data_IF_813783617903
#
_entry.id   IF_813783617903
#
_cell.length_a   1.000
_cell.length_b   1.000
_cell.length_c   1.000
_cell.angle_alpha   90.00
_cell.angle_beta   90.00
_cell.angle_gamma   90.00
#
_symmetry.space_group_name_H-M   'P 1'
#
loop_
_entity.id
_entity.type
_entity.pdbx_description
1 polymer ?
#
# COMPACT_ATOMS: atom_id res chain seq x y z
N UNK A 1 -4.89 -7.95 9.94
CA UNK A 1 -4.92 -8.67 8.52
C UNK A 1 -5.64 -7.06 7.29
N UNK A 2 -4.97 -7.62 6.39
CA UNK A 2 -5.12 -5.64 5.58
C UNK A 2 -6.18 -6.35 4.72
N UNK A 3 -7.39 -6.32 4.00
CA UNK A 3 -7.95 -6.99 3.11
C UNK A 3 -7.81 -5.90 2.06
N UNK A 4 -7.26 -6.20 0.96
CA UNK A 4 -6.58 -5.27 0.25
C UNK A 4 -7.66 -5.18 -1.31
N UNK A 5 -8.06 -4.24 -1.62
CA UNK A 5 -8.83 -4.40 -2.86
C UNK A 5 -7.73 -4.34 -3.80
N UNK A 6 -7.06 -4.89 -4.57
CA UNK A 6 -6.23 -5.51 -5.66
C UNK A 6 -6.38 -3.91 -6.80
N UNK A 7 -5.20 -3.58 -7.83
CA UNK A 7 -6.00 -2.69 -8.58
C UNK A 7 -6.70 -3.24 -9.77
N UNK A 8 -6.58 -4.78 -10.01
CA UNK A 8 -6.97 -5.33 -11.08
C UNK A 8 -8.76 -6.41 -10.13
N UNK A 9 -10.05 -5.69 -10.66
CA UNK A 9 -11.25 -6.37 -10.29
C UNK A 9 -11.00 -8.42 -10.66
N UNK A 10 -10.06 -8.62 -11.36
CA UNK A 10 -9.96 -10.09 -11.35
C UNK A 10 -9.57 -11.02 -10.22
N UNK A 11 -8.81 -10.67 -9.27
CA UNK A 11 -8.38 -11.19 -8.55
C UNK A 11 -9.10 -10.64 -7.34
N UNK A 12 -9.94 -10.08 -6.75
CA UNK A 12 -10.80 -9.89 -5.67
C UNK A 12 -11.64 -11.01 -5.16
N UNK A 13 -11.70 -11.13 -3.91
CA UNK A 13 -10.99 -10.43 -2.90
C UNK A 13 -9.74 -10.70 -2.49
N UNK A 14 -8.81 -10.54 -2.33
CA UNK A 14 -7.32 -10.18 -1.82
C UNK A 14 -6.80 -10.08 -0.77
N UNK A 15 -6.29 -10.85 0.35
CA UNK A 15 -5.88 -11.03 1.29
C UNK A 15 -4.41 -10.96 1.60
N UNK A 16 -3.57 -9.57 2.13
CA UNK A 16 -2.48 -9.29 2.42
C UNK A 16 -2.39 -9.38 3.62
N UNK A 17 -1.42 -10.43 4.01
CA UNK A 17 -1.35 -10.12 5.63
C UNK A 17 0.35 -10.49 5.66
N UNK A 18 1.19 -9.93 6.48
CA UNK A 18 2.26 -10.88 7.32
C UNK A 18 2.15 -11.35 8.97
N UNK A 19 2.95 -11.75 9.50
CA UNK A 19 3.08 -11.91 10.71
C UNK A 19 2.03 -11.66 11.93
N UNK A 20 2.38 -9.79 11.56
CA UNK A 20 1.57 -9.13 12.22
C UNK A 20 0.50 -8.15 11.15
N UNK A 21 0.62 -8.04 10.31
CA UNK A 21 0.20 -7.63 9.17
C UNK A 21 0.64 -5.99 9.45
N UNK A 22 1.60 -5.49 10.14
CA UNK A 22 2.62 -4.23 10.33
C UNK A 22 3.30 -3.68 9.45
N UNK A 23 4.73 -4.70 9.44
CA UNK A 23 5.71 -3.82 9.02
C UNK A 23 5.97 -4.00 7.33
N UNK A 24 6.00 -5.55 6.96
CA UNK A 24 5.71 -5.79 5.77
C UNK A 24 4.52 -5.40 5.08
N UNK A 25 3.42 -5.64 5.12
CA UNK A 25 2.17 -4.78 4.80
C UNK A 25 1.99 -3.91 4.49
N UNK A 26 2.31 -2.87 5.71
CA UNK A 26 1.64 -1.73 5.56
C UNK A 26 2.98 -1.43 4.67
N UNK A 27 4.58 -1.18 4.45
CA UNK A 27 5.53 -1.15 3.40
C UNK A 27 4.52 -1.25 1.81
N UNK A 28 4.10 -2.85 1.89
CA UNK A 28 3.31 -2.94 0.30
C UNK A 28 2.41 -1.90 0.15
N UNK A 29 1.27 -1.80 1.03
CA UNK A 29 0.16 -2.09 1.63
C UNK A 29 0.26 -0.14 0.60
N UNK A 30 1.12 0.89 1.68
CA UNK A 30 2.07 2.35 1.25
C UNK A 30 2.52 2.34 -0.60
N UNK A 31 3.47 1.38 -0.62
CA UNK A 31 4.13 1.76 -2.17
C UNK A 31 2.54 1.75 -2.97
N UNK A 32 1.72 0.72 -2.83
CA UNK A 32 0.28 0.73 -3.82
C UNK A 32 -0.11 2.17 -3.88
N UNK A 33 -0.10 2.86 -2.47
CA UNK A 33 -1.20 4.01 -2.15
C UNK A 33 -0.26 5.08 -2.80
N UNK A 34 1.02 5.08 -2.90
CA UNK A 34 2.03 6.02 -3.55
C UNK A 34 1.10 5.81 -5.35
N UNK A 35 1.35 4.06 -6.34
CA UNK A 35 0.74 3.89 -6.71
C UNK A 35 -0.37 4.26 -7.61
N UNK A 36 -1.65 4.76 -6.41
CA UNK A 36 -2.95 4.99 -6.73
C UNK A 36 -2.78 6.75 -6.32
N UNK A 37 -1.39 7.41 -6.69
CA UNK A 37 -1.05 8.59 -6.31
C UNK A 37 -1.84 9.77 -5.03
N UNK A 38 -1.56 8.69 -4.10
CA UNK A 38 -2.27 9.28 -2.81
C UNK A 38 -0.98 10.00 -2.35
N UNK A 39 -0.77 11.23 -1.71
CA UNK A 39 0.12 11.75 -0.82
C UNK A 39 0.46 11.19 -0.02
N UNK A 40 2.21 11.37 0.18
CA UNK A 40 2.70 11.03 1.37
C UNK A 40 2.31 10.96 2.42
N UNK A 41 1.24 11.65 3.18
CA UNK A 41 0.98 12.22 4.36
C UNK A 41 0.11 11.34 4.73
N UNK A 42 -1.17 11.39 3.38
CA UNK A 42 -2.64 10.42 3.78
C UNK A 42 -1.80 9.01 3.70
N UNK A 43 -0.71 8.80 2.96
CA UNK A 43 -0.05 7.04 3.07
C UNK A 43 0.69 7.22 4.65
N UNK A 44 1.73 7.51 5.26
CA UNK A 44 2.01 7.66 6.55
C UNK A 44 1.20 7.82 7.49
N UNK A 45 -0.47 8.15 7.66
CA UNK A 45 -1.26 8.70 8.53
C UNK A 45 -1.87 7.07 8.13
N UNK A 46 -2.25 6.67 7.10
CA UNK A 46 -2.64 5.29 6.96
C UNK A 46 -1.60 4.15 8.05
N UNK A 47 -0.57 4.05 7.32
CA UNK A 47 0.92 3.04 7.63
C UNK A 47 0.84 3.32 9.38
N UNK A 48 0.52 4.47 10.15
CA UNK A 48 0.87 4.89 11.26
C UNK A 48 -0.46 4.10 12.66
N UNK A 49 -1.91 4.59 11.81
CA UNK A 49 -2.51 4.21 12.04
C UNK A 49 -2.90 2.36 12.31
N UNK A 50 -2.48 1.28 11.38
CA UNK A 50 -2.23 0.14 11.76
C UNK A 50 -0.75 -0.02 12.01
N UNK A 51 -0.07 0.34 12.17
CA UNK A 51 1.02 -0.01 13.00
C UNK A 51 0.97 0.04 14.36
N UNK A 52 0.51 1.19 14.83
CA UNK A 52 0.29 1.81 16.07
C UNK A 52 1.37 2.33 16.75
N UNK A 53 1.70 1.73 18.08
CA UNK A 53 2.45 1.72 18.65
C UNK A 53 3.99 1.32 18.64
N UNK A 54 3.82 0.34 17.35
CA UNK A 54 5.15 -0.28 16.71
C UNK A 54 5.86 0.23 15.65
N UNK A 55 5.11 1.33 15.11
CA UNK A 55 5.68 2.00 13.65
C UNK A 55 6.47 2.52 13.28
N UNK A 56 7.47 1.96 12.63
CA UNK A 56 9.13 2.78 12.26
C UNK A 56 9.32 3.44 11.36
N UNK A 57 9.89 4.10 11.70
CA UNK A 57 10.53 5.32 10.77
C UNK A 57 11.07 4.63 9.43
N UNK A 58 11.65 3.79 9.17
CA UNK A 58 12.38 3.02 8.56
C UNK A 58 11.50 2.29 7.45
N UNK A 59 10.22 1.83 7.74
CA UNK A 59 9.39 1.53 7.00
C UNK A 59 8.66 3.26 6.00
N UNK A 60 8.57 4.00 7.00
CA UNK A 60 8.17 5.05 6.33
C UNK A 60 9.16 5.95 5.13
N UNK A 61 10.31 5.55 5.58
CA UNK A 61 11.27 6.05 4.78
C UNK A 61 11.95 5.31 3.32
N UNK A 62 11.16 3.67 3.76
CA UNK A 62 10.96 3.27 2.98
C UNK A 62 9.89 3.23 1.51
N UNK A 63 8.70 2.92 2.08
CA UNK A 63 7.75 4.12 1.39
C UNK A 63 7.87 5.44 0.52
N UNK A 64 8.62 6.29 1.18
CA UNK A 64 9.12 7.41 0.50
C UNK A 64 10.22 7.09 -0.63
N UNK A 65 11.18 6.71 -0.36
CA UNK A 65 12.10 6.00 -1.33
C UNK A 65 11.81 4.97 -2.53
N UNK A 66 10.63 4.35 -2.41
CA UNK A 66 10.47 3.13 -2.96
C UNK A 66 10.30 3.74 -4.84
N UNK A 67 11.33 3.34 -5.35
CA UNK A 67 11.05 3.78 -6.72
C UNK A 67 9.92 2.56 -7.47
N UNK A 68 8.80 3.62 -7.80
CA UNK A 68 7.56 2.88 -8.41
C UNK A 68 7.33 3.10 -10.29
N UNK A 69 8.51 3.65 -11.00
CA UNK A 69 9.37 3.78 -11.92
C UNK A 69 8.98 1.94 -12.91
N UNK A 70 9.45 1.12 -12.36
CA UNK A 70 9.44 -0.40 -12.45
C UNK A 70 8.05 -0.82 -12.25
N UNK A 71 7.18 -0.06 -11.79
CA UNK A 71 6.01 -0.98 -11.88
C UNK A 71 5.21 0.23 -13.09
N UNK A 72 5.20 1.35 -12.90
CA UNK A 72 4.50 1.86 -14.24
C UNK A 72 4.11 1.05 -15.72
N UNK A 73 5.53 0.33 -16.07
CA UNK A 73 5.77 -0.38 -17.27
C UNK A 73 4.71 -1.33 -17.42
N UNK A 74 3.99 -1.97 -16.16
CA UNK A 74 2.60 -2.85 -15.76
C UNK A 74 1.43 -2.22 -16.18
N UNK A 75 0.59 -1.66 -17.07
CA UNK A 75 -0.98 -1.52 -16.88
C UNK A 75 -1.62 -2.00 -16.05
N UNK A 76 -1.54 -1.56 -14.70
CA UNK A 76 -2.33 -1.92 -13.73
C UNK A 76 -3.75 -1.26 -14.21
N UNK A 77 -4.29 -1.93 -14.77
CA UNK A 77 -5.56 -0.80 -15.29
C UNK A 77 -6.27 -0.57 -13.78
N UNK A 78 -6.78 0.55 -13.34
CA UNK A 78 -6.93 1.16 -11.99
C UNK A 78 -8.56 1.01 -12.81
N UNK A 79 -9.67 0.02 -12.34
CA UNK A 79 -10.83 0.04 -12.58
C UNK A 79 -10.96 1.12 -11.42
N UNK A 80 -11.39 2.67 -11.58
CA UNK A 80 -12.39 3.26 -10.55
C UNK A 80 -13.27 3.08 -11.02
N UNK A 81 -13.96 1.96 -9.76
CA UNK A 81 -15.40 1.34 -9.77
C UNK A 81 -15.90 2.91 -9.02
N UNK A 82 -16.30 3.97 -9.96
CA UNK A 82 -17.28 5.08 -9.56
C UNK A 82 -18.37 4.57 -9.12
N UNK A 83 -18.24 4.51 -7.67
CA UNK A 83 -20.31 4.31 -7.31
C UNK A 83 -20.15 5.45 -6.77
#
# INVERSE_FOLDING_TARGET
>A
MHVFHAPDDKNHPLLIHCKRGKHRTGCLVGCIRRLQRWCLSSVFDEYQRFAGAKARVSDQRFIELFDLSCLKHHPLSFSTSRK
#
